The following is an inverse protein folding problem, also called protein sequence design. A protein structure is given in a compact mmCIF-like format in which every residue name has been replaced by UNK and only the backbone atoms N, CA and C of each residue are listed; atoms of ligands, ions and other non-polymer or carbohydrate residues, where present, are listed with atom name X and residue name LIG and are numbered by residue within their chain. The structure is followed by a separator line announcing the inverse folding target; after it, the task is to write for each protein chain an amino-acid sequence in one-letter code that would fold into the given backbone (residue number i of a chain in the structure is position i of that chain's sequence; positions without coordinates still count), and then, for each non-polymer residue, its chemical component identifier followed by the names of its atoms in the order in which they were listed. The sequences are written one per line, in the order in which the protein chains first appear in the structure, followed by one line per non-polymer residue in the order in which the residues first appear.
data_IF_773557166810
#
_entry.id   IF_773557166810
#
_cell.length_a   1.000
_cell.length_b   1.000
_cell.length_c   1.000
_cell.angle_alpha   90.00
_cell.angle_beta   90.00
_cell.angle_gamma   90.00
#
_symmetry.space_group_name_H-M   'P 1'
#
loop_
_entity.id
_entity.type
_entity.pdbx_description
1 polymer ?
#
# COMPACT_ATOMS: atom_id res chain seq x y z
N UNK A 1 -16.74 -2.85 -27.61
CA UNK A 1 -17.25 -2.10 -26.08
C UNK A 1 -16.09 -1.79 -26.13
N UNK A 2 -16.01 -0.48 -25.41
CA UNK A 2 -15.20 -0.03 -24.41
C UNK A 2 -14.62 -0.28 -22.83
N UNK A 3 -13.61 -0.46 -22.61
CA UNK A 3 -12.58 -1.27 -21.76
C UNK A 3 -13.34 -0.87 -20.25
N UNK A 4 -13.40 -1.97 -19.25
CA UNK A 4 -14.32 -1.62 -18.48
C UNK A 4 -13.02 -1.41 -17.25
N UNK A 5 -12.64 -0.25 -16.97
CA UNK A 5 -11.19 0.39 -16.14
C UNK A 5 -11.54 0.40 -14.97
N UNK A 6 -12.89 0.10 -14.41
CA UNK A 6 -13.55 -0.37 -12.89
C UNK A 6 -12.16 -1.79 -12.45
N UNK A 7 -11.55 -0.88 -10.96
CA UNK A 7 -10.78 -1.53 -10.62
C UNK A 7 -11.47 -2.87 -10.05
N UNK A 8 -12.42 -2.59 -9.26
CA UNK A 8 -13.24 -4.01 -8.81
C UNK A 8 -13.52 -5.34 -9.63
N UNK A 9 -14.38 -4.46 -11.12
CA UNK A 9 -14.45 -5.55 -12.11
C UNK A 9 -13.54 -5.71 -12.53
N UNK A 10 -12.07 -5.40 -12.68
CA UNK A 10 -11.01 -6.02 -13.15
C UNK A 10 -10.81 -7.13 -12.20
N UNK A 11 -10.51 -7.32 -10.52
CA UNK A 11 -10.50 -8.14 -9.80
C UNK A 11 -11.09 -9.23 -10.13
N UNK A 12 -12.84 -9.13 -10.03
CA UNK A 12 -13.40 -10.08 -10.48
C UNK A 12 -13.25 -11.09 -12.09
N UNK A 13 -12.82 -10.19 -12.55
CA UNK A 13 -12.57 -10.75 -13.84
C UNK A 13 -11.36 -11.51 -13.52
N UNK A 14 -10.15 -11.10 -12.90
CA UNK A 14 -9.06 -12.08 -12.53
C UNK A 14 -9.42 -13.17 -11.88
N UNK A 15 -10.80 -12.97 -10.91
CA UNK A 15 -11.08 -14.36 -10.54
C UNK A 15 -11.73 -15.48 -11.25
N UNK A 16 -12.45 -15.09 -12.12
CA UNK A 16 -13.09 -15.24 -12.79
C UNK A 16 -11.85 -16.20 -13.67
N UNK A 17 -11.32 -15.79 -14.37
CA UNK A 17 -10.19 -16.43 -15.24
C UNK A 17 -9.74 -17.58 -14.25
N UNK A 18 -8.96 -17.15 -13.24
CA UNK A 18 -8.67 -18.15 -12.35
C UNK A 18 -9.46 -19.25 -11.92
N UNK A 19 -10.54 -19.43 -11.73
CA UNK A 19 -11.56 -20.23 -11.96
C UNK A 19 -12.01 -21.02 -13.02
N UNK A 20 -11.69 -21.02 -13.67
CA UNK A 20 -11.49 -21.09 -15.45
C UNK A 20 -10.53 -22.05 -15.40
N UNK A 21 -9.00 -21.66 -14.90
CA UNK A 21 -8.05 -22.54 -15.34
C UNK A 21 -8.41 -23.42 -14.14
N UNK A 22 -8.76 -23.64 -13.26
CA UNK A 22 -8.46 -24.59 -12.03
C UNK A 22 -9.90 -25.48 -12.14
N UNK A 23 -10.43 -25.04 -13.02
CA UNK A 23 -11.78 -26.25 -13.34
C UNK A 23 -13.04 -25.87 -12.05
N UNK A 24 -12.48 -24.93 -11.52
CA UNK A 24 -13.82 -24.05 -10.29
C UNK A 24 -15.32 -24.44 -10.93
N UNK A 25 -16.23 -24.36 -10.23
CA UNK A 25 -17.60 -24.21 -10.16
C UNK A 25 -18.33 -23.08 -10.02
N UNK A 26 -18.94 -22.78 -10.47
CA UNK A 26 -19.90 -21.15 -10.50
C UNK A 26 -20.00 -20.53 -9.29
N UNK A 27 -20.20 -21.73 -8.38
CA UNK A 27 -20.21 -21.61 -6.87
C UNK A 27 -18.94 -21.13 -6.25
N UNK A 28 -18.16 -21.34 -6.19
CA UNK A 28 -16.97 -20.83 -6.06
C UNK A 28 -16.45 -19.46 -6.24
N UNK A 29 -16.69 -19.31 -7.47
CA UNK A 29 -16.47 -17.80 -8.41
C UNK A 29 -17.65 -16.78 -7.50
N UNK A 30 -19.01 -17.17 -7.27
CA UNK A 30 -19.69 -16.23 -6.51
C UNK A 30 -19.53 -16.23 -5.04
N UNK A 31 -19.37 -17.18 -4.59
CA UNK A 31 -18.79 -17.21 -2.98
C UNK A 31 -17.59 -16.28 -2.82
N UNK A 32 -16.51 -16.20 -3.59
CA UNK A 32 -15.04 -14.91 -3.84
C UNK A 32 -15.30 -13.84 -4.41
N UNK A 33 -16.17 -13.92 -5.23
CA UNK A 33 -16.22 -12.75 -6.17
C UNK A 33 -17.12 -10.86 -5.08
N UNK A 34 -17.02 -11.41 -4.40
CA UNK A 34 -17.45 -10.22 -3.26
C UNK A 34 -17.23 -10.00 -1.74
N UNK A 35 -16.67 -9.25 -1.46
CA UNK A 35 -16.41 -8.92 0.22
C UNK A 35 -17.39 -9.57 1.30
N UNK A 36 -17.09 -9.71 2.35
CA UNK A 36 -17.63 -10.40 2.84
C UNK A 36 -18.05 -9.34 4.09
N UNK A 37 -17.25 -8.35 4.05
CA UNK A 37 -17.97 -7.09 4.68
C UNK A 37 -17.63 -6.10 3.79
N UNK A 38 -18.46 -4.70 3.85
CA UNK A 38 -17.88 -3.42 3.05
C UNK A 38 -18.62 -2.18 4.06
N UNK A 39 -17.96 -1.97 5.01
CA UNK A 39 -17.76 -0.42 5.93
C UNK A 39 -17.95 0.88 5.06
N UNK A 40 -19.03 1.48 4.71
CA UNK A 40 -18.90 3.09 4.45
C UNK A 40 -18.94 3.84 5.60
N UNK A 41 -18.24 4.73 6.07
CA UNK A 41 -18.43 5.84 7.16
C UNK A 41 -18.26 7.21 6.74
N UNK A 42 -18.56 8.04 7.40
CA UNK A 42 -18.71 9.11 7.43
C UNK A 42 -17.93 9.81 8.69
N UNK A 43 -16.77 10.93 8.74
CA UNK A 43 -16.50 11.43 9.72
C UNK A 43 -16.15 13.20 9.99
N UNK A 44 -16.89 13.37 10.56
CA UNK A 44 -16.59 15.15 10.50
C UNK A 44 -16.03 15.43 11.50
N UNK A 45 -15.17 16.58 11.22
CA UNK A 45 -14.24 16.96 12.19
C UNK A 45 -14.34 18.83 11.89
N UNK A 46 -13.73 19.30 12.90
CA UNK A 46 -13.17 21.06 12.48
C UNK A 46 -12.14 21.05 12.04
N UNK A 47 -11.70 21.79 10.98
CA UNK A 47 -10.20 21.99 10.28
C UNK A 47 -9.70 23.04 10.84
N UNK A 48 -8.19 23.39 11.04
CA UNK A 48 -7.43 24.42 11.61
C UNK A 48 -8.01 25.58 11.34
N UNK A 49 -8.89 26.13 10.07
CA UNK A 49 -9.20 27.33 9.42
C UNK A 49 -10.61 27.49 10.01
N UNK A 50 -11.57 26.75 11.14
CA UNK A 50 -11.96 26.71 11.83
C UNK A 50 -13.64 26.16 11.14
N UNK A 51 -13.56 25.74 9.90
CA UNK A 51 -14.76 24.82 9.19
C UNK A 51 -14.77 23.76 9.48
N UNK A 52 -15.89 23.15 9.51
CA UNK A 52 -16.40 21.84 9.31
C UNK A 52 -16.16 21.03 7.60
N UNK A 53 -15.19 20.13 8.03
CA UNK A 53 -15.30 18.99 6.73
C UNK A 53 -15.83 17.89 7.33
N UNK A 54 -16.30 17.46 6.07
CA UNK A 54 -17.04 15.61 6.51
C UNK A 54 -16.09 14.57 5.19
N UNK A 55 -15.22 13.88 5.69
CA UNK A 55 -14.83 13.03 4.76
C UNK A 55 -15.70 11.79 4.99
N UNK A 56 -15.12 10.97 3.52
CA UNK A 56 -15.70 9.68 3.84
C UNK A 56 -14.90 8.62 3.72
N UNK A 57 -14.70 7.74 4.37
CA UNK A 57 -13.91 6.37 4.90
C UNK A 57 -14.62 5.15 4.39
N UNK A 58 -13.76 4.17 4.27
CA UNK A 58 -14.15 2.78 3.55
C UNK A 58 -13.29 1.36 4.59
N UNK A 59 -14.04 0.51 5.33
CA UNK A 59 -13.12 -0.30 5.19
C UNK A 59 -14.00 -1.87 4.55
N UNK A 60 -13.25 -2.56 3.70
CA UNK A 60 -13.72 -3.78 2.79
C UNK A 60 -13.17 -4.95 3.62
N UNK A 61 -13.39 -5.90 3.79
CA UNK A 61 -13.32 -7.19 5.05
C UNK A 61 -13.38 -8.35 3.63
N UNK A 62 -12.38 -8.65 2.62
CA UNK A 62 -12.88 -9.28 1.54
C UNK A 62 -13.08 -10.43 1.88
N UNK A 63 -12.28 -11.21 2.69
CA UNK A 63 -12.47 -12.73 2.92
C UNK A 63 -11.13 -13.43 4.17
N UNK A 64 -12.00 -13.97 5.26
CA UNK A 64 -11.15 -14.79 5.95
C UNK A 64 -11.66 -15.90 6.21
N UNK A 65 -11.19 -16.73 5.39
CA UNK A 65 -11.67 -18.22 5.66
C UNK A 65 -9.72 -18.15 5.70
N UNK A 66 -8.30 -18.04 5.60
CA UNK A 66 -7.52 -18.40 6.03
C UNK A 66 -7.17 -17.45 7.11
N UNK A 67 -7.54 -17.25 8.38
CA UNK A 67 -7.60 -16.45 9.19
C UNK A 67 -7.85 -14.87 9.27
N UNK A 68 -7.48 -13.99 10.14
CA UNK A 68 -7.49 -12.25 10.41
C UNK A 68 -7.22 -12.01 9.22
N UNK A 69 -8.08 -10.92 9.16
CA UNK A 69 -7.87 -9.92 7.77
C UNK A 69 -6.87 -9.19 8.03
N UNK A 70 -5.86 -8.86 6.52
CA UNK A 70 -5.18 -8.16 6.50
C UNK A 70 -5.27 -7.11 5.74
N UNK A 71 -4.81 -5.40 5.65
CA UNK A 71 -4.82 -4.44 4.59
C UNK A 71 -4.70 -3.28 5.29
N UNK A 72 -3.57 -2.56 4.23
CA UNK A 72 -3.65 -0.80 4.35
C UNK A 72 -4.89 -0.68 4.26
N UNK A 73 -4.45 1.13 5.14
CA UNK A 73 -5.59 2.17 4.88
C UNK A 73 -4.74 3.21 3.96
N UNK A 74 -5.62 3.21 3.04
CA UNK A 74 -4.78 4.69 1.65
C UNK A 74 -5.44 5.79 2.18
N UNK A 75 -4.99 6.87 2.04
CA UNK A 75 -5.95 7.73 1.92
C UNK A 75 -5.18 8.95 0.96
N UNK A 76 -5.98 9.11 -0.26
CA UNK A 76 -5.65 9.76 -1.68
C UNK A 76 -7.33 10.27 -1.72
N UNK A 77 -7.20 11.22 -3.08
CA UNK A 77 -8.29 12.10 -3.10
C UNK A 77 -8.97 11.65 -4.34
N UNK A 78 -8.30 10.82 -5.10
CA UNK A 78 -9.13 10.01 -6.02
C UNK A 78 -9.88 8.64 -5.27
N UNK A 79 -9.41 8.52 -3.68
CA UNK A 79 -9.99 6.90 -3.56
C UNK A 79 -11.59 6.94 -3.73
N UNK A 80 -12.14 5.63 -3.71
CA UNK A 80 -12.97 4.77 -4.18
C UNK A 80 -13.37 3.48 -3.33
N UNK A 81 -14.86 3.82 -2.97
CA UNK A 81 -15.29 1.97 -2.58
C UNK A 81 -15.01 1.18 -3.43
N UNK A 82 -15.32 1.13 -4.90
CA UNK A 82 -14.25 0.34 -5.73
C UNK A 82 -13.21 0.09 -5.64
N UNK A 83 -12.40 1.22 -5.60
CA UNK A 83 -10.81 0.35 -5.83
C UNK A 83 -10.54 -0.07 -3.86
N UNK A 84 -11.07 0.42 -2.71
CA UNK A 84 -10.81 -0.43 -1.58
C UNK A 84 -11.40 -1.71 -2.12
N UNK A 85 -12.37 -2.36 -2.35
CA UNK A 85 -12.81 -3.46 -2.64
C UNK A 85 -11.90 -4.05 -3.64
N UNK A 86 -11.08 -3.43 -4.55
CA UNK A 86 -10.46 -4.74 -5.44
C UNK A 86 -9.07 -4.80 -4.91
N UNK A 87 -8.90 -3.70 -4.16
CA UNK A 87 -7.81 -3.98 -2.91
C UNK A 87 -7.54 -4.79 -1.99
N UNK A 88 -8.58 -5.48 -1.05
CA UNK A 88 -9.18 -6.27 -0.62
C UNK A 88 -9.52 -7.69 -1.23
N UNK A 89 -9.43 -7.40 -2.36
CA UNK A 89 -9.95 -9.02 -3.44
C UNK A 89 -8.43 -9.56 -3.41
N UNK A 90 -7.07 -8.56 -4.07
CA UNK A 90 -5.96 -8.87 -3.70
C UNK A 90 -4.59 -9.17 -2.50
N UNK A 91 -5.42 -8.43 -1.23
CA UNK A 91 -4.65 -8.52 -0.57
C UNK A 91 -5.00 -10.26 -0.08
N UNK A 92 -6.69 -10.37 0.00
CA UNK A 92 -6.92 -12.28 -0.32
C UNK A 92 -6.00 -13.05 -0.69
N UNK A 93 -6.17 -12.80 -2.15
CA UNK A 93 -4.78 -13.30 -3.17
C UNK A 93 -3.60 -13.67 -2.62
N UNK A 94 -3.09 -12.16 -2.69
CA UNK A 94 -1.86 -12.09 -1.86
C UNK A 94 -1.44 -13.13 -0.81
N UNK A 95 -1.88 -12.72 0.06
CA UNK A 95 -1.62 -13.51 1.35
C UNK A 95 -2.00 -15.30 1.19
N UNK A 96 -2.82 -15.40 0.60
CA UNK A 96 -3.22 -16.70 0.10
C UNK A 96 -2.27 -17.33 -0.84
N UNK A 97 -1.48 -16.58 -1.84
CA UNK A 97 -0.36 -16.80 -2.82
C UNK A 97 1.04 -17.35 -2.28
N UNK A 98 1.40 -16.29 -1.01
CA UNK A 98 2.31 -16.80 -0.24
C UNK A 98 1.92 -17.26 1.26
N UNK A 99 1.56 -18.17 1.32
CA UNK A 99 0.70 -19.16 2.40
C UNK A 99 1.00 -18.10 3.28
N UNK A 100 0.53 -17.42 3.59
CA UNK A 100 0.46 -16.40 4.95
C UNK A 100 -1.33 -16.80 5.63
N UNK A 101 -1.09 -17.34 6.82
CA UNK A 101 -2.54 -17.73 7.63
C UNK A 101 -3.20 -16.17 7.78
N UNK A 102 -2.99 -15.29 6.68
CA UNK A 102 -4.49 -14.03 7.05
C UNK A 102 -5.37 -14.06 5.78
N UNK A 103 -6.45 -13.61 5.77
CA UNK A 103 -7.52 -13.47 5.00
C UNK A 103 -7.31 -11.65 4.47
N UNK A 104 -7.98 -11.17 3.90
CA UNK A 104 -7.39 -9.74 3.11
C UNK A 104 -8.09 -8.85 3.37
N UNK A 105 -8.21 -7.42 3.73
CA UNK A 105 -8.50 -6.34 3.78
C UNK A 105 -8.66 -5.21 3.00
N UNK A 106 -8.97 -4.37 3.22
CA UNK A 106 -8.34 -3.00 3.00
C UNK A 106 -9.50 -1.53 3.50
N UNK A 107 -8.90 -0.61 3.34
CA UNK A 107 -9.22 0.41 3.86
C UNK A 107 -8.96 1.99 3.50
N UNK A 108 -9.54 2.74 2.98
CA UNK A 108 -9.42 4.24 2.50
C UNK A 108 -10.01 5.34 3.07
N UNK A 109 -9.84 6.27 3.15
CA UNK A 109 -10.09 7.83 2.95
C UNK A 109 -9.70 8.73 2.32
N UNK A 110 -11.14 9.29 1.57
CA UNK A 110 -10.99 10.60 0.76
C UNK A 110 -10.29 11.74 0.82
N UNK A 111 -9.46 11.66 1.19
CA UNK A 111 -8.53 13.22 1.50
C UNK A 111 -6.99 13.24 1.22
N UNK A 112 -6.54 14.35 0.73
CA UNK A 112 -5.19 14.80 0.43
C UNK A 112 -4.45 15.42 1.84
N UNK A 113 -3.60 14.61 2.39
CA UNK A 113 -2.78 14.82 3.68
C UNK A 113 -1.87 15.78 3.42
N UNK A 114 -1.24 15.40 2.25
CA UNK A 114 -0.78 17.09 1.75
C UNK A 114 -1.06 18.59 2.13
N UNK A 115 -2.33 18.65 1.64
CA UNK A 115 -3.21 20.26 2.23
C UNK A 115 -3.39 19.93 3.86
N UNK A 116 -3.25 18.97 4.65
CA UNK A 116 -3.28 19.18 5.97
C UNK A 116 -2.51 19.30 7.14
N UNK A 117 -2.44 19.11 7.77
CA UNK A 117 -2.10 19.98 9.60
C UNK A 117 -1.43 18.53 9.84
N UNK A 118 -0.88 18.85 10.96
CA UNK A 118 -0.20 17.52 11.74
C UNK A 118 -1.91 17.50 12.66
N UNK A 119 -2.49 18.19 13.56
CA UNK A 119 -3.29 17.88 14.03
C UNK A 119 -4.59 17.55 13.38
N UNK A 120 -4.94 18.06 11.95
CA UNK A 120 -6.09 17.64 11.45
C UNK A 120 -5.63 16.06 11.20
N UNK A 121 -4.78 15.67 10.15
CA UNK A 121 -4.34 14.21 9.97
C UNK A 121 -4.40 13.44 11.18
N UNK A 122 -3.90 13.46 13.04
CA UNK A 122 -4.12 12.97 14.06
C UNK A 122 -5.59 12.71 13.89
N UNK A 123 -6.36 14.28 13.84
CA UNK A 123 -8.01 14.17 14.35
C UNK A 123 -8.69 13.42 13.10
N UNK A 124 -8.33 12.95 12.23
CA UNK A 124 -8.67 11.91 11.25
C UNK A 124 -8.87 10.80 11.33
N UNK A 125 -7.19 10.28 11.56
CA UNK A 125 -6.86 9.08 12.16
C UNK A 125 -7.81 8.59 13.29
N UNK A 126 -7.89 9.03 14.45
CA UNK A 126 -8.66 9.05 15.43
C UNK A 126 -10.34 9.07 14.68
N UNK A 127 -10.94 9.99 14.58
CA UNK A 127 -12.34 9.97 13.51
C UNK A 127 -12.25 8.46 13.27
N UNK A 128 -11.33 7.74 11.86
CA UNK A 128 -11.73 6.57 11.51
C UNK A 128 -11.49 5.56 12.49
N UNK A 129 -10.78 5.46 13.25
CA UNK A 129 -10.62 4.32 14.29
C UNK A 129 -12.14 4.32 15.50
N UNK A 130 -12.54 5.65 16.15
CA UNK A 130 -13.94 5.63 16.38
C UNK A 130 -15.00 5.19 15.59
N UNK A 131 -14.83 4.87 14.31
CA UNK A 131 -15.95 4.70 13.92
C UNK A 131 -15.87 2.84 13.24
N UNK A 132 -14.70 2.64 13.29
CA UNK A 132 -14.04 1.00 12.99
C UNK A 132 -13.49 0.20 14.13
N UNK A 133 -13.58 0.80 15.66
CA UNK A 133 -13.25 -0.06 16.37
C UNK A 133 -14.01 -1.49 16.40
N UNK A 134 -15.12 -1.74 16.35
CA UNK A 134 -16.17 -2.44 16.51
C UNK A 134 -15.50 -3.60 15.46
N UNK A 135 -15.08 -3.65 14.55
CA UNK A 135 -15.19 -3.93 13.46
C UNK A 135 -13.47 -4.54 12.86
N UNK A 136 -12.38 -3.92 13.74
CA UNK A 136 -10.91 -4.27 13.86
C UNK A 136 -10.14 -5.23 15.24
N UNK A 137 -9.28 -5.86 15.27
CA UNK A 137 -8.77 -6.47 16.08
C UNK A 137 -8.04 -6.99 15.78
N UNK A 138 -6.84 -7.65 16.80
CA UNK A 138 -5.44 -8.23 16.29
C UNK A 138 -6.30 -10.08 15.94
N UNK A 139 -7.41 -10.51 16.38
CA UNK A 139 -7.98 -11.87 15.41
C UNK A 139 -9.23 -11.31 14.86
N UNK A 140 -9.17 -10.49 14.16
CA UNK A 140 -10.69 -10.20 13.15
C UNK A 140 -10.13 -9.65 11.83
N UNK A 141 -9.40 -7.84 12.03
CA UNK A 141 -8.91 -7.33 10.81
C UNK A 141 -7.60 -6.58 12.00
N UNK A 142 -6.56 -6.52 10.99
CA UNK A 142 -5.60 -5.88 11.35
C UNK A 142 -5.12 -4.82 9.99
N UNK A 143 -5.24 -3.21 10.41
CA UNK A 143 -4.78 -2.62 9.58
C UNK A 143 -3.52 -2.38 9.46
N UNK A 144 -3.10 -1.82 8.38
CA UNK A 144 -1.49 -1.14 8.18
C UNK A 144 -1.65 0.19 7.40
N UNK A 145 0.08 0.46 7.33
CA UNK A 145 -0.16 1.94 6.08
C UNK A 145 -0.22 1.20 4.79
N UNK A 146 -0.67 2.57 3.98
CA UNK A 146 -0.56 2.41 2.02
C UNK A 146 -0.36 3.78 1.99
N UNK A 147 -0.72 4.05 0.77
CA UNK A 147 -0.32 5.26 0.51
C UNK A 147 -0.87 6.36 0.83
N UNK A 148 0.49 7.46 1.53
CA UNK A 148 0.03 9.12 2.15
C UNK A 148 -0.05 8.74 3.64
N UNK A 149 0.04 6.75 4.11
CA UNK A 149 -0.33 6.91 5.68
C UNK A 149 1.18 6.31 6.43
N UNK A 150 1.70 6.34 7.21
CA UNK A 150 2.82 6.48 7.38
C UNK A 150 2.86 5.82 9.46
N UNK A 151 4.18 5.24 9.87
CA UNK A 151 3.80 5.18 11.15
C UNK A 151 3.54 5.95 12.08
N UNK A 152 3.49 7.04 11.65
CA UNK A 152 3.14 7.77 13.03
C UNK A 152 1.11 7.89 12.67
N UNK A 153 0.58 8.17 11.26
CA UNK A 153 -0.69 7.41 11.69
C UNK A 153 -1.23 6.52 12.06
N UNK A 154 -0.18 5.42 12.21
CA UNK A 154 -0.74 4.52 12.96
C UNK A 154 -0.76 4.30 14.53
N UNK A 155 0.13 4.80 15.11
CA UNK A 155 0.74 5.28 16.07
C UNK A 155 -0.63 6.00 16.97
N UNK A 156 -1.18 6.95 15.82
CA UNK A 156 -2.79 7.56 16.39
C UNK A 156 -3.92 6.88 16.35
N UNK A 157 -3.81 5.82 15.34
CA UNK A 157 -4.62 4.52 15.16
C UNK A 157 -4.52 3.79 16.84
N UNK A 158 -3.17 3.08 17.00
CA UNK A 158 -3.22 2.12 17.70
C UNK A 158 -3.38 2.93 19.09
N UNK A 159 -3.27 4.02 19.65
CA UNK A 159 -3.61 4.66 20.73
C UNK A 159 -5.27 5.43 20.91
N UNK A 160 -6.10 5.45 19.82
CA UNK A 160 -7.14 5.32 19.92
C UNK A 160 -7.94 4.19 19.62
N UNK A 161 -7.45 2.83 19.26
CA UNK A 161 -7.59 1.91 19.47
C UNK A 161 -8.11 1.14 20.74
N UNK A 162 -6.67 1.32 21.34
CA UNK A 162 -6.65 1.40 22.73
C UNK A 162 -6.76 1.76 23.96
N UNK A 163 -7.27 3.08 23.78
CA UNK A 163 -8.22 4.05 24.58
C UNK A 163 -9.67 3.46 24.59
N UNK A 164 -10.26 3.35 23.34
CA UNK A 164 -11.76 2.80 23.20
C UNK A 164 -12.24 1.29 24.16
N UNK A 165 -10.88 0.32 23.63
CA UNK A 165 -11.23 -0.86 24.65
C UNK A 165 -10.23 -1.22 25.65
N UNK A 166 -10.35 -0.07 26.16
CA UNK A 166 -9.01 0.05 27.60
C UNK A 166 -8.49 -1.22 27.69
N UNK A 167 -7.20 -1.18 26.96
CA UNK A 167 -6.36 -2.62 27.30
C UNK A 167 -5.23 -2.06 26.18
N UNK A 168 -3.99 -2.49 26.44
CA UNK A 168 -3.13 -2.68 25.23
C UNK A 168 -3.67 -3.55 24.32
N UNK A 169 -3.50 -3.55 23.09
CA UNK A 169 -3.34 -4.57 21.87
C UNK A 169 -2.55 -3.72 20.37
N UNK A 170 -1.59 -4.08 21.10
CA UNK A 170 -0.09 -3.49 20.06
C UNK A 170 -0.15 -3.88 18.23
N UNK A 171 -1.16 -5.23 18.74
CA UNK A 171 -0.62 -6.28 17.36
C UNK A 171 -2.58 -5.38 16.57
N UNK A 172 -2.84 -4.83 17.10
CA UNK A 172 -4.38 -5.16 16.03
C UNK A 172 -4.02 -3.90 14.93
N UNK A 173 -2.91 -3.18 14.87
CA UNK A 173 -2.00 -2.27 14.10
C UNK A 173 -0.58 -2.83 13.46
N UNK A 174 -0.26 -2.91 12.30
CA UNK A 174 1.16 -3.15 11.87
C UNK A 174 1.57 -1.81 11.01
N UNK A 175 3.08 -1.58 11.06
CA UNK A 175 3.52 -0.51 10.86
C UNK A 175 3.69 0.80 11.79
N UNK A 176 3.69 0.23 12.97
CA UNK A 176 4.08 1.33 13.93
C UNK A 176 4.99 1.87 13.74
N UNK A 177 5.75 2.52 14.73
CA UNK A 177 6.96 3.38 14.92
C UNK A 177 7.89 2.23 16.08
N UNK A 178 9.01 1.77 15.82
CA UNK A 178 9.93 0.69 16.51
C UNK A 178 9.65 0.35 17.99
N UNK A 179 9.83 2.14 18.50
CA UNK A 179 9.12 2.46 19.93
C UNK A 179 7.83 1.47 20.36
N UNK A 180 6.95 1.31 19.60
CA UNK A 180 5.68 0.96 19.13
C UNK A 180 5.34 -0.54 19.41
N UNK A 181 6.18 -1.11 19.13
CA UNK A 181 6.23 -2.63 18.58
C UNK A 181 6.43 -2.68 16.89
N UNK A 182 6.60 -1.36 16.60
CA UNK A 182 7.34 -1.85 15.13
C UNK A 182 8.43 -2.62 14.88
N UNK A 183 8.47 -3.10 13.54
CA UNK A 183 9.42 -3.90 12.98
C UNK A 183 10.22 -3.06 12.05
N UNK A 184 11.42 -3.50 12.57
CA UNK A 184 12.86 -3.10 11.84
C UNK A 184 12.98 -3.43 10.42
N UNK A 185 13.06 -4.43 9.80
CA UNK A 185 12.78 -4.96 8.53
C UNK A 185 11.71 -4.37 7.62
N UNK A 186 11.18 -3.74 8.33
CA UNK A 186 9.65 -3.54 7.30
C UNK A 186 9.69 -2.36 6.58
N UNK A 187 10.28 -1.42 6.13
CA UNK A 187 10.54 -0.26 5.50
C UNK A 187 11.03 -1.19 4.14
N UNK A 188 12.01 -1.81 4.35
CA UNK A 188 12.74 -2.65 3.09
C UNK A 188 11.80 -3.72 2.62
N UNK A 189 11.32 -4.22 3.44
CA UNK A 189 10.83 -5.53 3.23
C UNK A 189 10.20 -5.85 1.70
N UNK A 190 9.08 -4.82 1.43
CA UNK A 190 8.22 -5.07 0.16
C UNK A 190 9.22 -5.32 -1.38
N UNK A 191 10.37 -4.50 -0.85
CA UNK A 191 11.33 -3.83 -1.94
C UNK A 191 12.36 -4.98 -1.71
N UNK A 192 12.79 -5.42 -1.09
CA UNK A 192 13.59 -6.79 -0.64
C UNK A 192 12.33 -7.96 -1.59
N UNK A 193 11.61 -8.20 -1.20
CA UNK A 193 10.78 -9.41 -1.90
C UNK A 193 10.44 -9.06 -3.38
N UNK A 194 10.27 -7.87 -3.84
CA UNK A 194 10.28 -7.59 -5.30
C UNK A 194 11.38 -7.87 -6.13
N UNK A 195 12.61 -7.40 -5.18
CA UNK A 195 14.13 -7.69 -5.64
C UNK A 195 14.32 -9.64 -5.66
N UNK A 196 13.62 -10.09 -5.05
CA UNK A 196 14.32 -11.88 -5.09
C UNK A 196 13.04 -12.25 -6.12
N UNK A 197 11.93 -11.71 -6.14
CA UNK A 197 11.25 -12.35 -7.13
C UNK A 197 11.95 -12.14 -8.71
N UNK A 198 12.76 -10.62 -8.67
CA UNK A 198 13.20 -10.35 -9.88
C UNK A 198 14.70 -11.32 -10.33
N UNK A 199 15.15 -11.73 -8.89
CA UNK A 199 16.37 -12.44 -9.12
C UNK A 199 16.66 -14.07 -9.61
N UNK A 200 14.63 -14.71 -9.09
CA UNK A 200 14.43 -15.62 -9.22
C UNK A 200 13.82 -16.35 -11.05
N UNK A 201 13.62 -14.89 -11.54
CA UNK A 201 12.45 -14.68 -12.84
C UNK A 201 13.69 -14.18 -13.57
N UNK A 202 14.98 -13.98 -13.37
CA UNK A 202 16.21 -13.63 -13.66
C UNK A 202 16.82 -14.92 -14.16
N UNK A 203 17.23 -15.73 -13.12
CA UNK A 203 17.54 -17.22 -13.60
C UNK A 203 16.93 -18.32 -14.30
N UNK A 204 15.33 -17.68 -14.17
CA UNK A 204 14.28 -18.72 -15.14
C UNK A 204 14.80 -18.76 -16.96
N UNK A 205 14.89 -17.29 -16.83
CA UNK A 205 15.25 -16.37 -18.33
C UNK A 205 16.80 -16.38 -19.03
N UNK A 206 17.75 -16.84 -17.93
CA UNK A 206 18.67 -17.12 -18.26
C UNK A 206 19.29 -15.25 -18.40
N UNK A 207 18.65 -14.65 -17.41
CA UNK A 207 18.92 -13.22 -17.64
C UNK A 207 19.84 -13.07 -16.50
N UNK A 208 21.39 -12.33 -17.14
CA UNK A 208 22.59 -11.67 -15.85
C UNK A 208 22.12 -10.26 -15.60
N UNK A 209 22.13 -9.97 -14.28
CA UNK A 209 21.57 -9.40 -13.68
C UNK A 209 22.81 -8.21 -13.25
N UNK A 210 24.14 -8.83 -13.28
CA UNK A 210 25.16 -7.92 -13.08
C UNK A 210 25.51 -6.79 -14.79
N UNK A 211 25.25 -5.51 -14.11
CA UNK A 211 24.95 -4.61 -15.36
C UNK A 211 23.68 -4.42 -15.76
N UNK A 212 23.23 -5.37 -15.78
CA UNK A 212 21.56 -5.02 -16.31
C UNK A 212 21.02 -4.00 -15.93
N UNK A 213 20.50 -3.22 -17.14
CA UNK A 213 19.78 -2.07 -17.16
C UNK A 213 18.39 -2.15 -16.43
N UNK A 214 18.18 -1.12 -15.78
CA UNK A 214 17.04 -1.13 -15.23
C UNK A 214 15.89 0.37 -15.10
N UNK A 215 14.86 0.35 -15.34
CA UNK A 215 13.82 1.40 -15.31
C UNK A 215 13.15 1.45 -14.07
N UNK A 216 12.77 2.32 -12.91
CA UNK A 216 11.87 2.30 -12.32
C UNK A 216 10.47 3.57 -12.12
N UNK A 217 9.76 2.31 -12.07
CA UNK A 217 8.28 3.99 -12.21
C UNK A 217 8.14 3.79 -10.24
N UNK A 218 7.67 5.00 -9.73
CA UNK A 218 7.58 5.53 -9.13
C UNK A 218 8.51 5.15 -7.71
N UNK A 219 9.37 6.19 -7.67
CA UNK A 219 10.56 6.26 -6.65
C UNK A 219 10.24 6.48 -5.17
N UNK A 220 9.08 6.05 -4.66
CA UNK A 220 9.17 6.29 -3.18
C UNK A 220 9.32 5.19 -2.52
N UNK A 221 8.86 4.85 -1.34
CA UNK A 221 9.48 3.64 -0.22
C UNK A 221 9.81 2.21 -1.10
N UNK A 222 8.72 1.70 -1.64
CA UNK A 222 9.43 0.57 -2.64
C UNK A 222 10.59 0.70 -3.99
N UNK A 223 10.12 1.65 -4.59
CA UNK A 223 11.01 1.65 -5.63
C UNK A 223 12.58 2.34 -5.43
N UNK A 224 12.70 3.13 -4.23
CA UNK A 224 13.82 3.95 -4.27
C UNK A 224 14.74 2.73 -3.21
N UNK A 225 13.78 1.65 -2.51
CA UNK A 225 14.91 0.93 -1.59
C UNK A 225 14.96 -0.42 -2.96
N UNK A 226 13.96 -0.58 -3.79
CA UNK A 226 14.56 -1.55 -4.91
C UNK A 226 15.84 -1.32 -5.83
N UNK A 227 15.45 -0.13 -5.96
CA UNK A 227 16.82 0.89 -6.92
C UNK A 227 18.18 0.62 -6.13
N UNK A 228 18.09 0.98 -4.84
CA UNK A 228 19.36 0.00 -3.94
C UNK A 228 19.59 -0.85 -3.70
N UNK A 229 18.90 -1.47 -3.59
CA UNK A 229 19.16 -3.46 -3.30
C UNK A 229 19.58 -3.91 -4.94
N UNK A 230 19.24 -3.15 -5.78
CA UNK A 230 19.45 -4.08 -7.56
C UNK A 230 21.14 -3.05 -7.63
N UNK A 231 20.89 -1.66 -7.15
CA UNK A 231 22.67 -1.37 -7.53
C UNK A 231 23.83 -1.73 -6.35
N UNK A 232 23.50 -2.19 -5.34
CA UNK A 232 24.09 -2.81 -4.22
C UNK A 232 24.56 -3.80 -4.42
N UNK A 233 23.27 -4.71 -4.42
CA UNK A 233 23.52 -6.27 -4.37
C UNK A 233 24.11 -7.02 -5.34
N UNK A 234 23.63 -6.93 -6.64
CA UNK A 234 23.12 -7.15 -7.93
C UNK A 234 23.77 -6.43 -9.00
N UNK A 235 25.17 -5.27 -8.79
CA UNK A 235 25.30 -4.65 -9.42
C UNK A 235 24.66 -3.55 -10.79
N UNK A 236 23.04 -3.85 -10.72
CA UNK A 236 22.73 -3.11 -11.87
C UNK A 236 22.72 -1.74 -12.28
N UNK A 237 22.48 -1.39 -13.29
CA UNK A 237 22.52 -0.22 -13.99
C UNK A 237 21.23 0.57 -13.88
N UNK A 238 20.66 1.45 -12.38
CA UNK A 238 19.69 1.94 -12.90
C UNK A 238 19.62 3.20 -13.91
N UNK A 239 18.98 3.46 -14.68
CA UNK A 239 19.28 4.05 -15.86
C UNK A 239 17.73 4.95 -16.01
N UNK A 240 16.80 4.51 -15.82
CA UNK A 240 15.58 5.97 -15.42
C UNK A 240 14.81 5.85 -14.02
N UNK A 241 14.81 6.39 -13.59
CA UNK A 241 13.91 6.30 -12.28
C UNK A 241 12.10 7.86 -12.58
N UNK A 242 11.13 7.10 -12.10
CA UNK A 242 10.06 8.61 -12.16
C UNK A 242 9.26 8.34 -10.91
N UNK A 243 8.76 10.09 -10.64
CA UNK A 243 7.62 10.17 -9.83
C UNK A 243 6.74 10.60 -10.08
N UNK A 244 5.76 11.42 -9.06
CA UNK A 244 4.39 11.88 -9.41
C UNK A 244 4.74 12.92 -10.09
N UNK A 245 5.97 13.83 -10.20
CA UNK A 245 6.06 14.98 -10.76
C UNK A 245 6.88 15.05 -12.22
N UNK A 246 7.50 13.90 -12.31
CA UNK A 246 8.09 13.56 -13.77
C UNK A 246 9.23 12.33 -14.26
N UNK A 247 9.91 11.94 -14.63
CA UNK A 247 10.94 10.94 -15.05
C UNK A 247 12.36 11.69 -15.03
N UNK A 248 13.16 11.10 -14.80
CA UNK A 248 14.85 11.80 -14.75
C UNK A 248 15.39 9.87 -15.50
N UNK A 249 16.55 9.96 -16.56
CA UNK A 249 17.42 9.10 -17.42
C UNK A 249 18.50 9.88 -17.65
N UNK A 250 19.43 8.70 -17.34
CA UNK A 250 21.38 8.61 -17.67
C UNK A 250 21.60 7.10 -18.18
N UNK A 251 21.93 7.76 -19.04
CA UNK A 251 22.20 6.42 -20.13
C UNK A 251 23.72 5.57 -19.38
N UNK A 252 24.23 6.32 -18.18
CA UNK A 252 25.40 6.10 -18.20
C UNK A 252 25.03 5.68 -16.08
N UNK A 253 24.13 5.80 -16.27
CA UNK A 253 23.42 5.28 -14.68
C UNK A 253 23.08 6.10 -13.48
N UNK A 254 22.42 6.09 -13.14
CA UNK A 254 21.63 7.26 -11.76
C UNK A 254 22.23 5.84 -10.48
N UNK A 255 22.68 7.00 -9.57
CA UNK A 255 23.11 6.69 -8.28
C UNK A 255 21.89 6.62 -7.78
N UNK A 256 20.94 5.37 -7.17
CA UNK A 256 20.36 5.36 -6.27
C UNK A 256 19.98 6.21 -5.00
N UNK A 257 21.26 6.04 -4.36
CA UNK A 257 21.22 7.26 -3.24
C UNK A 257 21.26 8.18 -2.90
N UNK A 258 22.04 8.95 -3.95
CA UNK A 258 21.76 10.36 -4.44
C UNK A 258 20.59 11.14 -4.93
N UNK A 259 19.54 9.69 -5.75
CA UNK A 259 18.54 9.93 -6.49
C UNK A 259 17.66 9.93 -4.88
N UNK A 260 17.66 9.27 -3.92
CA UNK A 260 16.92 9.32 -2.83
C UNK A 260 17.26 10.50 -2.16
N UNK A 261 18.37 11.08 -1.69
CA UNK A 261 18.91 11.99 -1.15
C UNK A 261 18.13 13.43 -1.91
N UNK A 262 18.05 13.73 -3.07
CA UNK A 262 17.81 15.08 -3.88
C UNK A 262 15.56 14.56 -3.79
N UNK A 263 15.45 13.35 -3.43
CA UNK A 263 14.21 13.72 -3.56
C UNK A 263 13.38 13.86 -2.12
N UNK A 264 14.44 13.26 -1.05
CA UNK A 264 13.97 13.88 0.13
C UNK A 264 14.09 15.13 0.20
N UNK A 265 14.39 15.98 -0.27
CA UNK A 265 15.15 17.75 -0.38
C UNK A 265 14.37 18.02 -0.87
N UNK A 266 13.49 17.51 -2.48
CA UNK A 266 12.80 18.35 -3.05
C UNK A 266 11.62 18.00 -3.47
N UNK A 267 11.59 17.14 -2.78
CA UNK A 267 9.95 16.16 -3.12
C UNK A 267 9.99 15.65 -4.18
N UNK A 268 10.96 15.55 -4.89
CA UNK A 268 10.87 14.83 -6.80
C UNK A 268 11.84 14.60 -6.86
N UNK A 269 12.14 13.36 -8.30
CA UNK A 269 13.32 13.00 -8.17
C UNK A 269 14.07 13.92 -9.68
N UNK A 270 13.13 14.88 -10.49
CA UNK A 270 13.33 15.80 -10.75
C UNK A 270 14.25 16.64 -11.03
N UNK A 271 15.21 16.96 -11.31
CA UNK A 271 16.13 18.18 -11.54
C UNK A 271 17.51 17.51 -10.66
N UNK A 272 17.52 16.46 -10.76
CA UNK A 272 18.69 15.14 -10.54
C UNK A 272 19.85 15.96 -11.59
N UNK A 273 21.06 16.20 -10.98
CA UNK A 273 22.28 16.87 -11.93
C UNK A 273 22.96 15.63 -12.38
N UNK A 274 23.03 15.71 -13.60
CA UNK A 274 23.74 14.66 -14.58
C UNK A 274 22.72 13.82 -15.22
N UNK A 275 21.46 14.31 -14.70
CA UNK A 275 20.41 13.36 -15.68
C UNK A 275 19.63 14.11 -17.03
N UNK A 276 18.95 13.40 -17.62
CA UNK A 276 18.53 14.12 -18.54
C UNK A 276 16.35 14.19 -18.19
N UNK A 277 15.57 15.03 -18.23
CA UNK A 277 13.93 15.11 -17.94
C UNK A 277 13.42 14.21 -19.00
N UNK A 278 12.56 13.36 -18.89
CA UNK A 278 11.95 12.71 -19.37
C UNK A 278 10.59 12.41 -19.08
N UNK A 279 9.49 12.45 -19.86
CA UNK A 279 8.04 12.68 -19.76
C UNK A 279 7.56 11.08 -19.85
#
# INVERSE_FOLDING_TARGET
MSENLDPFSISQKQLFDACKISGYESEIYNALSTPERFVEIKITMKMDNGSLKTFRGFRSQYNSARGPMKGGIRWHPDESASLVKALSAWMTWKTACVDIPLGGAKGGIICNPKEMSNREIETLARGYIRKLADFIGPNIDVPAPDVYTNPQIMAYMLDEYETIIRRHAPSVITGKPLPLGGSAGRSIATAQGGVYCIREAAKDLDLNLNGASIVIQGYGNAGSWAAKILQDSFNCKIIAVSDSQGGIYNENGINSHEAALHKEKTRTVVGLDGTKEIS
#
